data_IF_256518961396
#
_entry.id   IF_256518961396
#
_cell.length_a   1.000
_cell.length_b   1.000
_cell.length_c   1.000
_cell.angle_alpha   90.00
_cell.angle_beta   90.00
_cell.angle_gamma   90.00
#
_symmetry.space_group_name_H-M   'P 1'
#
loop_
_entity.id
_entity.type
_entity.pdbx_description
1 polymer ?
#
# COMPACT_ATOMS: atom_id res chain seq x y z
N UNK A 1 -29.12 -21.77 -13.70
CA UNK A 1 -28.76 -21.16 -12.24
C UNK A 1 -27.71 -20.84 -11.33
N UNK A 2 -26.75 -19.90 -10.83
CA UNK A 2 -25.55 -20.04 -10.55
C UNK A 2 -25.78 -20.57 -9.32
N UNK A 3 -24.89 -21.40 -8.88
CA UNK A 3 -24.52 -21.69 -7.71
C UNK A 3 -23.50 -20.91 -6.56
N UNK A 4 -24.05 -19.64 -6.23
CA UNK A 4 -23.10 -18.92 -5.53
C UNK A 4 -23.30 -19.86 -4.11
N UNK A 5 -22.24 -19.99 -3.28
CA UNK A 5 -21.57 -20.29 -1.90
C UNK A 5 -20.59 -19.65 -1.06
N UNK A 6 -20.98 -18.69 -0.21
CA UNK A 6 -19.87 -18.04 0.31
C UNK A 6 -19.32 -18.45 1.18
N UNK A 7 -18.00 -18.43 1.07
CA UNK A 7 -16.67 -18.88 1.90
C UNK A 7 -16.97 -18.34 3.61
N UNK A 8 -17.63 -19.48 4.19
CA UNK A 8 -17.44 -18.93 5.86
C UNK A 8 -16.09 -18.37 6.31
N UNK A 9 -15.07 -19.22 6.44
CA UNK A 9 -14.00 -19.03 6.73
C UNK A 9 -13.56 -17.56 6.49
N UNK A 10 -13.56 -16.91 5.27
CA UNK A 10 -13.26 -15.83 4.86
C UNK A 10 -14.24 -14.68 5.12
N UNK A 11 -15.10 -15.07 5.62
CA UNK A 11 -16.41 -14.29 5.68
C UNK A 11 -16.48 -13.10 7.15
N UNK A 12 -16.58 -12.19 7.12
CA UNK A 12 -16.35 -11.03 8.21
C UNK A 12 -18.02 -10.05 7.97
N UNK A 13 -18.64 -10.27 9.61
CA UNK A 13 -19.55 -9.48 9.46
C UNK A 13 -19.84 -8.50 11.01
N UNK A 14 -20.48 -7.77 10.66
CA UNK A 14 -21.18 -6.73 11.97
C UNK A 14 -19.37 -6.51 12.54
N UNK A 15 -18.38 -5.74 11.59
CA UNK A 15 -17.64 -5.31 11.52
C UNK A 15 -17.41 -3.85 11.88
N UNK A 16 -16.78 -3.14 12.81
CA UNK A 16 -16.70 -1.45 12.17
C UNK A 16 -15.39 -1.14 11.70
N UNK A 17 -14.80 -2.13 11.23
CA UNK A 17 -13.99 -1.91 10.17
C UNK A 17 -13.27 -3.32 9.27
N UNK A 18 -13.12 -3.24 8.08
CA UNK A 18 -13.23 -4.45 7.14
C UNK A 18 -12.07 -4.29 6.41
N UNK A 19 -10.93 -5.33 5.93
CA UNK A 19 -9.35 -5.03 5.21
C UNK A 19 -10.36 -5.87 3.90
N UNK A 20 -10.34 -4.90 3.22
CA UNK A 20 -10.76 -5.34 1.03
C UNK A 20 -10.04 -4.86 -0.05
N UNK A 21 -9.45 -6.17 -0.32
CA UNK A 21 -7.89 -4.98 -1.87
C UNK A 21 -7.45 -4.32 -1.09
N UNK A 22 -6.47 -4.57 0.23
CA UNK A 22 -5.93 -3.50 0.66
C UNK A 22 -6.17 -2.69 0.93
N UNK A 23 -7.69 -2.38 0.97
CA UNK A 23 -8.37 -1.17 1.90
C UNK A 23 -8.17 -1.32 3.28
N UNK A 24 -8.72 -0.66 4.06
CA UNK A 24 -9.42 -1.08 5.04
C UNK A 24 -10.62 0.25 5.10
N UNK A 25 -11.71 -0.15 5.20
CA UNK A 25 -12.98 0.45 5.20
C UNK A 25 -13.92 0.63 7.00
N UNK A 26 -14.01 1.27 6.72
CA UNK A 26 -14.90 1.80 7.92
C UNK A 26 -15.68 2.95 8.25
N UNK A 27 -16.74 3.15 8.97
CA UNK A 27 -17.34 3.90 9.32
C UNK A 27 -16.90 5.85 8.86
N UNK A 28 -15.49 5.90 9.37
CA UNK A 28 -15.16 7.51 8.66
C UNK A 28 -14.46 7.40 7.53
N UNK A 29 -14.92 6.24 6.24
CA UNK A 29 -14.47 6.14 5.02
C UNK A 29 -13.43 4.79 5.13
N UNK A 30 -13.22 5.43 3.65
CA UNK A 30 -12.26 4.23 2.88
C UNK A 30 -10.73 4.31 2.88
N UNK A 31 -9.43 3.83 3.75
CA UNK A 31 -8.25 4.25 3.66
C UNK A 31 -7.08 3.18 3.03
N UNK A 32 -6.29 3.46 2.89
CA UNK A 32 -5.14 2.45 1.66
C UNK A 32 -4.17 2.61 3.05
N UNK A 33 -4.40 0.87 3.76
CA UNK A 33 -3.18 0.43 4.87
C UNK A 33 -1.65 0.72 4.32
N UNK A 34 -0.51 1.37 5.46
CA UNK A 34 0.64 1.82 5.08
C UNK A 34 1.66 0.65 4.37
N UNK A 35 1.31 -0.50 4.81
CA UNK A 35 1.85 -1.80 4.70
C UNK A 35 1.68 -2.39 3.38
N UNK A 36 0.88 -2.08 2.58
CA UNK A 36 0.54 -2.79 1.38
C UNK A 36 1.99 -2.37 0.19
N UNK A 37 2.15 -1.08 0.05
CA UNK A 37 3.34 -0.96 -0.38
C UNK A 37 4.29 -1.57 -0.36
N UNK A 38 4.62 -1.82 1.02
CA UNK A 38 5.79 -2.36 1.29
C UNK A 38 5.70 -3.85 0.87
N UNK A 39 4.54 -4.50 1.45
CA UNK A 39 4.23 -5.87 1.25
C UNK A 39 4.25 -6.50 -0.27
N UNK A 40 3.66 -5.92 -1.18
CA UNK A 40 3.07 -5.67 -2.70
C UNK A 40 3.82 -5.24 -3.47
N UNK A 41 5.24 -4.71 -3.34
CA UNK A 41 6.11 -3.96 -4.46
C UNK A 41 7.45 -4.94 -3.70
N UNK A 42 8.08 -5.64 -4.96
CA UNK A 42 8.87 -6.24 -4.82
C UNK A 42 10.24 -5.42 -4.87
N UNK A 43 10.92 -5.88 -4.12
CA UNK A 43 12.27 -4.73 -3.93
C UNK A 43 11.94 -3.55 -3.15
N UNK A 44 10.57 -3.08 -3.06
CA UNK A 44 10.24 -1.64 -2.76
C UNK A 44 11.30 -0.95 -1.72
N UNK A 45 12.00 -1.50 -0.04
CA UNK A 45 13.02 -1.19 0.42
C UNK A 45 14.30 -0.65 -0.50
N UNK A 46 14.10 -1.45 -1.24
CA UNK A 46 15.96 -1.14 -2.39
C UNK A 46 15.11 0.32 -3.31
N UNK A 47 13.97 0.40 -3.83
CA UNK A 47 13.41 1.25 -4.26
C UNK A 47 13.20 2.81 -3.60
N UNK A 48 12.25 2.66 -2.81
CA UNK A 48 12.25 3.90 -1.45
C UNK A 48 13.46 4.19 -0.87
N UNK A 49 14.93 3.64 -0.84
CA UNK A 49 16.05 3.88 -0.30
C UNK A 49 16.66 5.21 -0.89
N UNK A 50 16.40 5.29 -2.49
CA UNK A 50 16.70 6.63 -2.76
C UNK A 50 15.50 8.11 -2.58
N UNK A 51 14.48 7.69 -2.26
CA UNK A 51 14.00 8.80 -1.89
C UNK A 51 14.20 8.84 -0.72
N UNK A 52 14.05 8.05 0.08
CA UNK A 52 14.75 8.03 1.70
C UNK A 52 15.99 8.71 1.90
N UNK A 53 17.00 8.66 1.39
CA UNK A 53 17.91 9.44 1.55
C UNK A 53 17.94 11.02 1.13
N UNK A 54 16.60 11.27 -0.10
CA UNK A 54 16.84 12.59 -0.14
C UNK A 54 15.62 13.48 1.22
N UNK A 55 15.21 12.23 2.22
CA UNK A 55 14.50 12.98 3.36
C UNK A 55 16.13 13.21 4.64
N UNK A 56 17.44 13.09 4.57
CA UNK A 56 18.60 13.05 5.34
C UNK A 56 18.76 14.57 5.29
N UNK A 57 19.50 15.05 6.23
CA UNK A 57 19.67 16.41 6.50
C UNK A 57 20.61 17.17 5.57
N UNK A 58 20.82 16.63 4.55
CA UNK A 58 21.64 17.14 3.65
C UNK A 58 20.25 17.42 2.59
N UNK A 59 20.06 18.62 2.18
CA UNK A 59 19.02 19.37 1.51
C UNK A 59 18.65 18.40 0.43
N UNK A 60 17.04 18.31 0.24
CA UNK A 60 16.19 17.79 -0.57
C UNK A 60 16.84 18.07 -2.12
N UNK A 61 17.85 17.10 -2.59
CA UNK A 61 17.91 17.30 -3.99
C UNK A 61 17.38 16.37 -4.84
N UNK A 62 16.58 16.62 -5.54
CA UNK A 62 15.58 15.73 -7.05
C UNK A 62 16.56 15.52 -7.63
N UNK A 63 16.72 14.50 -8.14
CA UNK A 63 17.95 14.05 -8.95
C UNK A 63 17.23 12.51 -9.96
N UNK A 64 18.13 12.23 -11.07
CA UNK A 64 17.89 11.22 -11.59
C UNK A 64 17.22 9.81 -11.05
N UNK A 65 18.05 9.54 -10.37
CA UNK A 65 18.04 8.25 -9.44
C UNK A 65 16.17 8.31 -8.27
N UNK A 66 16.31 9.74 -8.15
CA UNK A 66 15.10 9.62 -7.32
C UNK A 66 13.85 9.96 -8.16
N UNK A 67 13.83 10.40 -9.41
CA UNK A 67 13.23 10.40 -10.15
C UNK A 67 12.28 9.15 -10.58
N UNK A 68 13.96 7.97 -10.98
CA UNK A 68 13.72 6.84 -11.65
C UNK A 68 12.98 6.17 -10.50
N UNK A 69 13.04 5.94 -9.15
CA UNK A 69 12.44 5.35 -8.10
C UNK A 69 11.07 5.45 -7.99
N UNK A 70 10.78 7.10 -8.26
CA UNK A 70 9.49 7.57 -8.06
C UNK A 70 8.31 7.00 -8.82
N UNK A 71 9.05 7.31 -10.25
CA UNK A 71 8.52 6.46 -11.29
C UNK A 71 7.91 4.89 -11.25
N UNK A 72 9.02 4.30 -10.72
CA UNK A 72 8.77 2.88 -10.33
C UNK A 72 8.17 2.15 -9.18
N UNK A 73 7.70 3.38 -8.80
CA UNK A 73 6.35 3.26 -7.53
C UNK A 73 5.19 3.50 -7.61
N UNK A 74 4.66 4.22 -9.14
CA UNK A 74 3.55 4.91 -9.33
C UNK A 74 2.44 3.78 -9.67
#
# INVERSE_FOLDING_TARGET
>A
MNGLVANRKKCQFAQLSVEYLWHMISGAGVSVDPSCYRKFIKDYGKIAKSLTELTKKEGFQWNSKAQQAFESLK
#
